data_IF_012058483862
#
_entry.id   IF_012058483862
#
_cell.length_a   1.000
_cell.length_b   1.000
_cell.length_c   1.000
_cell.angle_alpha   90.00
_cell.angle_beta   90.00
_cell.angle_gamma   90.00
#
_symmetry.space_group_name_H-M   'P 1'
#
loop_
_entity.id
_entity.type
_entity.pdbx_description
1 polymer ?
#
# COMPACT_ATOMS: atom_id res chain seq x y z
N UNK A 1 -13.96 -14.18 11.63
CA UNK A 1 -13.24 -13.06 12.06
C UNK A 1 -11.75 -13.03 11.86
N UNK A 2 -11.28 -13.52 11.63
CA UNK A 2 -9.71 -13.73 11.49
C UNK A 2 -9.81 -13.08 9.59
N UNK A 3 -10.92 -12.95 9.40
CA UNK A 3 -10.76 -12.83 7.69
C UNK A 3 -11.38 -11.63 7.44
N UNK A 4 -12.11 -11.12 8.41
CA UNK A 4 -12.25 -9.05 8.67
C UNK A 4 -11.09 -8.67 8.70
N UNK A 5 -10.08 -9.15 9.66
CA UNK A 5 -8.49 -8.39 10.41
C UNK A 5 -7.68 -8.54 8.89
N UNK A 6 -7.89 -9.19 8.24
CA UNK A 6 -6.92 -9.48 6.92
C UNK A 6 -7.87 -8.70 5.77
N UNK A 7 -8.60 -8.13 5.63
CA UNK A 7 -9.42 -7.39 4.94
C UNK A 7 -8.68 -5.91 4.80
N UNK A 8 -9.00 -6.04 6.23
CA UNK A 8 -8.41 -4.30 6.73
C UNK A 8 -6.68 -3.94 7.31
N UNK A 9 -6.36 -5.54 6.82
CA UNK A 9 -4.90 -4.85 7.06
C UNK A 9 -4.23 -3.81 6.49
N UNK A 10 -4.44 -3.50 5.46
CA UNK A 10 -3.62 -2.16 4.52
C UNK A 10 -5.11 -1.39 4.12
N UNK A 11 -4.59 0.18 4.37
CA UNK A 11 -5.42 1.38 4.27
C UNK A 11 -4.82 1.99 2.97
N UNK A 12 -6.26 2.41 2.32
CA UNK A 12 -5.70 2.78 1.24
C UNK A 12 -6.39 4.00 0.65
N UNK A 13 -5.94 4.83 -0.37
CA UNK A 13 -5.77 6.17 -0.61
C UNK A 13 -7.17 7.06 0.32
N UNK A 14 -7.96 7.61 0.76
CA UNK A 14 -8.33 8.79 1.63
C UNK A 14 -8.43 7.65 3.25
N UNK A 15 -8.10 6.36 3.07
CA UNK A 15 -8.96 6.15 4.30
C UNK A 15 -6.80 6.15 5.38
N UNK A 16 -6.14 6.85 4.37
CA UNK A 16 -4.75 6.87 5.03
C UNK A 16 -4.81 8.66 5.53
N UNK A 17 -4.96 8.60 6.68
CA UNK A 17 -4.94 9.88 6.93
C UNK A 17 -4.10 11.00 7.61
N UNK A 18 -2.74 10.17 7.69
CA UNK A 18 -1.48 11.01 7.95
C UNK A 18 -1.38 11.85 7.43
N UNK A 19 -0.53 13.06 7.86
CA UNK A 19 -0.27 14.23 7.12
C UNK A 19 1.05 14.30 5.53
N UNK A 20 2.08 13.50 6.14
CA UNK A 20 3.27 12.84 5.32
C UNK A 20 2.82 11.50 5.18
N UNK A 21 3.76 10.17 3.57
CA UNK A 21 4.17 9.58 3.59
C UNK A 21 5.32 9.32 2.85
N UNK A 22 6.10 7.76 3.03
CA UNK A 22 6.91 8.03 2.61
C UNK A 22 6.74 6.61 1.25
N UNK A 23 6.91 7.35 -0.12
CA UNK A 23 6.90 6.85 -0.88
C UNK A 23 8.08 5.79 -1.93
N UNK A 24 7.75 4.79 -1.73
CA UNK A 24 8.34 3.67 -2.45
C UNK A 24 8.08 2.77 -3.80
N UNK A 25 9.01 2.46 -4.68
CA UNK A 25 8.11 1.36 -5.96
C UNK A 25 9.08 2.26 -6.97
N UNK A 26 9.02 1.75 -7.85
CA UNK A 26 9.91 1.79 -9.31
C UNK A 26 8.73 2.86 -9.81
N UNK A 27 8.14 3.14 -9.82
CA UNK A 27 6.42 3.53 -10.90
C UNK A 27 6.76 5.34 -9.96
N UNK A 28 8.35 6.18 -8.98
CA UNK A 28 7.61 6.89 -8.40
C UNK A 28 9.00 7.39 -8.17
N UNK A 29 9.61 8.55 -7.72
CA UNK A 29 10.73 9.09 -7.14
C UNK A 29 10.81 8.19 -5.40
N UNK A 30 11.16 8.17 -5.10
CA UNK A 30 10.92 7.67 -3.51
C UNK A 30 11.35 8.37 -2.62
N UNK A 31 11.21 8.83 -1.70
CA UNK A 31 10.84 9.93 -0.63
C UNK A 31 10.17 10.02 0.12
N UNK A 32 10.06 11.28 0.98
CA UNK A 32 8.71 11.71 1.76
C UNK A 32 7.82 12.91 0.81
N UNK A 33 6.45 12.59 1.06
CA UNK A 33 5.40 13.84 0.42
C UNK A 33 4.32 13.91 1.30
N UNK A 34 3.28 15.19 1.03
CA UNK A 34 2.74 15.03 1.93
C UNK A 34 1.59 14.34 1.29
N UNK A 35 0.69 13.60 2.08
CA UNK A 35 -0.30 12.71 1.90
C UNK A 35 -1.64 13.10 0.54
N UNK A 36 -1.66 14.45 0.51
CA UNK A 36 -2.46 15.10 -0.52
C UNK A 36 -1.75 14.92 -2.13
N UNK A 37 -0.46 15.38 -2.03
CA UNK A 37 -0.03 14.95 -3.03
C UNK A 37 0.15 13.42 -3.51
N UNK A 38 0.72 12.54 -2.41
CA UNK A 38 0.95 11.21 -2.81
C UNK A 38 -0.69 10.61 -3.75
N UNK A 39 -1.92 10.86 -2.73
CA UNK A 39 -3.21 10.77 -3.27
C UNK A 39 -3.13 11.19 -5.21
N UNK A 40 -2.86 12.19 -5.16
CA UNK A 40 -3.01 13.00 -6.58
C UNK A 40 -1.94 12.30 -7.27
N UNK A 41 -0.66 11.80 -6.93
CA UNK A 41 0.05 10.66 -8.10
C UNK A 41 -0.27 9.54 -8.29
N UNK A 42 -1.17 8.97 -7.11
CA UNK A 42 -1.81 7.61 -7.63
C UNK A 42 -3.33 8.10 -8.58
N UNK A 43 -3.53 9.11 -8.48
CA UNK A 43 -4.90 9.23 -9.07
C UNK A 43 -4.12 9.63 -10.37
N UNK A 44 -2.95 10.07 -11.14
CA UNK A 44 -2.43 10.47 -11.94
C UNK A 44 -2.27 8.95 -12.66
N UNK A 45 -2.14 8.14 -11.95
CA UNK A 45 -1.61 7.00 -12.54
C UNK A 45 -2.78 6.25 -12.62
N UNK A 46 -3.95 6.19 -11.95
CA UNK A 46 -5.18 5.50 -12.16
C UNK A 46 -4.67 4.08 -11.27
N UNK A 47 -3.70 4.46 -9.89
CA UNK A 47 -3.67 3.79 -9.42
C UNK A 47 -4.50 4.17 -8.03
N UNK A 48 -4.06 2.77 -7.09
CA UNK A 48 -4.18 3.15 -5.70
C UNK A 48 -2.79 3.40 -4.52
N UNK A 49 -3.31 4.65 -3.77
CA UNK A 49 -2.20 4.71 -3.20
C UNK A 49 -2.67 3.51 -1.46
N UNK A 50 -1.56 3.04 -1.33
CA UNK A 50 -1.70 2.20 -0.57
C UNK A 50 -0.67 1.68 0.65
N UNK A 51 -1.40 1.92 2.29
CA UNK A 51 -0.40 1.97 3.63
C UNK A 51 0.28 0.51 3.68
N UNK A 52 1.71 0.90 3.43
CA UNK A 52 2.17 -0.94 3.40
C UNK A 52 3.14 -1.02 4.85
N UNK A 53 2.98 0.19 5.54
CA UNK A 53 3.68 0.03 6.60
C UNK A 53 3.11 0.91 7.87
N UNK A 54 2.50 1.06 8.85
CA UNK A 54 1.59 2.41 9.01
C UNK A 54 2.62 2.11 10.11
N UNK A 55 3.72 1.27 10.65
CA UNK A 55 4.21 1.84 11.67
C UNK A 55 5.35 2.56 11.76
N UNK A 56 6.16 2.96 10.50
CA UNK A 56 6.78 3.37 10.02
C UNK A 56 6.43 4.93 10.31
N UNK A 57 7.30 5.81 10.43
CA UNK A 57 7.34 7.60 11.16
C UNK A 57 8.31 8.08 9.71
N UNK A 58 7.47 8.56 8.86
CA UNK A 58 6.10 8.84 8.23
C UNK A 58 5.68 6.98 7.83
N UNK A 59 4.35 6.80 7.68
CA UNK A 59 4.18 5.48 7.02
C UNK A 59 4.72 5.11 5.96
N UNK A 60 5.01 3.82 5.17
CA UNK A 60 5.16 3.61 3.89
C UNK A 60 4.12 3.38 2.62
N UNK A 61 3.91 4.02 1.95
CA UNK A 61 3.00 3.49 1.08
C UNK A 61 3.76 3.62 -0.37
N UNK A 62 2.95 2.77 -1.15
CA UNK A 62 3.21 2.27 -2.39
C UNK A 62 1.70 2.97 -3.49
N UNK A 63 1.99 3.43 -4.54
CA UNK A 63 1.20 3.20 -5.74
C UNK A 63 1.03 2.22 -6.68
N UNK A 64 0.13 1.32 -6.63
CA UNK A 64 -0.17 0.54 -7.05
C UNK A 64 -1.35 0.19 -6.87
N UNK A 65 -2.04 -0.91 -7.76
CA UNK A 65 -3.22 -1.48 -8.17
C UNK A 65 -3.16 -2.34 -6.97
N UNK A 66 -4.48 -2.24 -5.94
CA UNK A 66 -4.67 -2.53 -4.69
C UNK A 66 -4.82 -3.84 -4.97
N UNK A 67 -5.78 -4.21 -5.52
CA UNK A 67 -6.45 -5.54 -6.19
C UNK A 67 -5.24 -6.26 -6.49
N UNK A 68 -4.44 -5.90 -7.12
CA UNK A 68 -3.19 -6.69 -7.75
C UNK A 68 -2.12 -6.94 -6.46
N UNK A 69 -2.12 -5.80 -5.37
CA UNK A 69 -1.42 -6.10 -4.42
C UNK A 69 -1.58 -7.34 -3.23
N UNK A 70 -3.05 -7.48 -3.28
CA UNK A 70 -3.65 -8.49 -2.69
C UNK A 70 -3.47 -9.61 -3.05
N UNK A 71 -3.29 -9.67 -4.31
CA UNK A 71 -3.50 -11.20 -5.14
C UNK A 71 -2.18 -11.78 -5.11
N UNK A 72 -1.30 -10.34 -5.47
CA UNK A 72 0.51 -11.30 -4.90
C UNK A 72 0.36 -11.46 -3.16
N UNK A 73 0.18 -11.13 -2.58
CA UNK A 73 0.20 -11.30 -1.29
C UNK A 73 -0.25 -12.74 -0.63
N UNK A 74 -1.25 -13.25 -1.35
CA UNK A 74 -1.87 -14.13 -1.58
C UNK A 74 -1.07 -15.44 -2.10
N UNK A 75 -0.60 -14.84 -3.17
CA UNK A 75 0.26 -16.04 -3.71
C UNK A 75 1.22 -16.52 -3.59
N UNK A 76 1.86 -15.51 -2.80
CA UNK A 76 3.53 -15.59 -2.22
C UNK A 76 2.63 -16.44 -1.27
N UNK A 77 1.89 -16.34 -0.36
CA UNK A 77 1.66 -17.00 1.13
C UNK A 77 1.17 -18.48 0.78
N UNK A 78 0.76 -18.20 -0.65
CA UNK A 78 0.44 -19.76 -1.33
C UNK A 78 1.91 -20.59 -1.44
N UNK A 79 2.69 -19.64 -2.09
CA UNK A 79 3.98 -20.71 -2.65
C UNK A 79 4.66 -21.28 -1.59
N UNK A 80 5.23 -20.26 -0.60
CA UNK A 80 5.71 -20.30 0.63
C UNK A 80 5.21 -21.93 1.60
N UNK A 81 3.71 -22.18 1.14
CA UNK A 81 3.32 -23.14 2.16
C UNK A 81 3.24 -24.22 1.09
N UNK A 82 3.43 -24.00 0.00
CA UNK A 82 3.75 -25.33 -1.08
C UNK A 82 5.11 -25.73 -0.64
N UNK A 83 5.96 -25.40 -0.53
CA UNK A 83 7.27 -25.61 -0.29
C UNK A 83 7.51 -25.57 1.15
N UNK A 84 7.02 -25.94 2.07
CA UNK A 84 7.28 -26.07 3.23
C UNK A 84 6.28 -27.76 2.95
#
# INVERSE_FOLDING_TARGET
>A
MKNDSLKEQYRINERIRVREVRLVGDNVEQGVYPTSQALKMAEDQGLDLVEISPNAAPPVCRITDYQKFLYQQKKRQKEQKAKS
#
